data_IF_375804346408
#
_entry.id   IF_375804346408
#
_cell.length_a   1.000
_cell.length_b   1.000
_cell.length_c   1.000
_cell.angle_alpha   90.00
_cell.angle_beta   90.00
_cell.angle_gamma   90.00
#
_symmetry.space_group_name_H-M   'P 1'
#
loop_
_entity.id
_entity.type
_entity.pdbx_description
1 polymer ?
#
# COMPACT_ATOMS: atom_id res chain seq x y z
N UNK A 1 -10.11 -15.83 -9.73
CA UNK A 1 -10.14 -15.28 -10.47
C UNK A 1 -11.50 -14.68 -10.65
N UNK A 2 -11.76 -13.00 -10.15
CA UNK A 2 -13.13 -12.60 -10.13
C UNK A 2 -13.56 -12.62 -11.73
N UNK A 3 -15.20 -12.51 -11.93
CA UNK A 3 -15.36 -12.51 -13.38
C UNK A 3 -15.53 -11.01 -13.53
N UNK A 4 -16.01 -10.30 -12.26
CA UNK A 4 -16.12 -8.55 -12.52
C UNK A 4 -15.31 -8.13 -11.00
N UNK A 5 -14.27 -7.02 -10.95
CA UNK A 5 -14.09 -6.34 -9.88
C UNK A 5 -13.71 -5.07 -10.05
N UNK A 6 -14.08 -4.25 -9.07
CA UNK A 6 -13.64 -2.74 -9.02
C UNK A 6 -12.72 -2.48 -8.26
N UNK A 7 -11.54 -1.84 -8.48
CA UNK A 7 -10.33 -1.74 -7.55
C UNK A 7 -10.35 -0.12 -7.16
N UNK A 8 -9.86 0.72 -6.51
CA UNK A 8 -9.96 2.06 -6.04
C UNK A 8 -8.42 2.47 -5.55
N UNK A 9 -7.65 3.35 -5.79
CA UNK A 9 -6.55 3.18 -5.09
C UNK A 9 -6.33 4.79 -4.71
N UNK A 10 -6.41 4.92 -3.46
CA UNK A 10 -5.97 6.17 -2.84
C UNK A 10 -4.80 6.34 -2.35
N UNK A 11 -4.18 7.27 -3.03
CA UNK A 11 -3.02 7.56 -2.00
C UNK A 11 -2.92 9.38 -1.94
N UNK A 12 -2.95 10.18 -1.08
CA UNK A 12 -2.85 11.51 -0.25
C UNK A 12 -1.13 11.78 0.43
N UNK A 13 -0.34 13.08 -0.22
CA UNK A 13 0.85 12.69 0.12
C UNK A 13 0.45 14.01 0.84
N UNK A 14 1.06 13.99 2.15
CA UNK A 14 1.05 15.34 2.81
C UNK A 14 2.20 16.04 1.96
N UNK A 15 1.93 17.42 1.22
CA UNK A 15 3.04 18.31 1.20
C UNK A 15 4.14 19.02 1.96
N UNK A 16 3.61 19.02 3.32
CA UNK A 16 4.77 19.17 4.56
C UNK A 16 5.77 17.76 4.71
N UNK A 17 7.25 18.25 4.51
CA UNK A 17 8.43 17.56 4.31
C UNK A 17 8.25 17.85 5.95
N UNK A 18 8.69 16.97 6.94
CA UNK A 18 8.71 16.85 8.46
C UNK A 18 10.14 17.21 8.84
N UNK A 19 10.92 18.04 7.98
CA UNK A 19 12.73 18.09 7.88
C UNK A 19 12.74 18.47 6.94
N UNK A 20 13.67 19.32 6.06
CA UNK A 20 14.90 19.08 5.28
C UNK A 20 16.40 19.07 5.36
N UNK A 21 17.29 18.45 5.26
CA UNK A 21 18.52 17.88 4.85
C UNK A 21 19.11 17.74 3.86
N UNK A 22 20.11 17.63 3.87
CA UNK A 22 21.23 17.02 1.99
C UNK A 22 20.46 15.62 2.03
N UNK A 23 20.65 14.51 3.18
CA UNK A 23 20.49 13.50 2.99
C UNK A 23 18.68 12.85 3.35
N UNK A 24 18.07 13.55 3.88
CA UNK A 24 16.83 13.42 4.34
C UNK A 24 16.09 14.74 4.15
N UNK A 25 14.65 14.39 3.79
CA UNK A 25 13.48 14.89 3.45
C UNK A 25 12.48 14.53 3.57
N UNK A 26 11.72 14.03 4.82
CA UNK A 26 11.52 12.54 4.96
C UNK A 26 9.91 13.40 4.68
N UNK A 27 9.00 12.68 4.53
CA UNK A 27 7.22 13.13 4.31
C UNK A 27 6.36 12.15 4.64
N UNK A 28 4.91 12.24 4.83
CA UNK A 28 3.92 11.30 5.23
C UNK A 28 3.30 10.81 3.47
N UNK A 29 2.46 10.00 3.73
CA UNK A 29 1.46 9.52 2.70
C UNK A 29 0.85 8.42 3.78
N UNK A 30 -0.32 8.84 3.22
CA UNK A 30 -1.49 7.77 3.69
C UNK A 30 -2.22 7.20 2.47
N UNK A 31 -2.13 5.80 2.58
CA UNK A 31 -2.56 5.29 0.72
C UNK A 31 -4.09 4.16 2.11
N UNK A 32 -5.07 4.06 0.76
CA UNK A 32 -6.10 2.95 1.57
C UNK A 32 -6.64 2.40 -0.44
N UNK A 33 -6.24 1.42 -0.24
CA UNK A 33 -6.24 0.21 -1.66
C UNK A 33 -7.69 -0.46 -1.01
N UNK A 34 -8.78 -0.54 -2.18
CA UNK A 34 -9.89 -1.13 -1.84
C UNK A 34 -9.88 -2.02 -2.94
N UNK A 35 -10.24 -3.38 -2.88
CA UNK A 35 -10.94 -4.16 -3.87
C UNK A 35 -12.15 -4.90 -4.16
N UNK A 36 -13.66 -4.43 -4.58
CA UNK A 36 -14.69 -5.20 -4.11
C UNK A 36 -15.11 -6.21 -5.73
N UNK A 37 -15.15 -7.29 -5.56
CA UNK A 37 -15.67 -8.39 -6.41
C UNK A 37 -16.46 -9.32 -6.17
N UNK A 38 -17.28 -10.26 -7.49
CA UNK A 38 -17.92 -11.25 -6.55
C UNK A 38 -17.53 -12.29 -7.75
N UNK A 39 -17.58 -13.60 -7.09
CA UNK A 39 -17.40 -14.92 -8.21
C UNK A 39 -18.66 -15.06 -8.83
N UNK A 40 -19.04 -15.52 -9.88
CA UNK A 40 -19.67 -16.18 -10.55
C UNK A 40 -20.77 -17.50 -9.80
N UNK A 41 -21.03 -18.01 -9.89
CA UNK A 41 -21.61 -19.61 -9.14
C UNK A 41 -20.86 -20.80 -9.88
N UNK A 42 -20.32 -20.72 -10.96
CA UNK A 42 -19.65 -21.59 -11.36
C UNK A 42 -18.16 -22.26 -11.25
N UNK A 43 -17.51 -20.69 -10.64
CA UNK A 43 -16.09 -20.49 -10.18
C UNK A 43 -16.13 -21.69 -9.15
N UNK A 44 -17.13 -21.17 -7.82
CA UNK A 44 -16.75 -21.65 -6.60
C UNK A 44 -16.95 -23.02 -6.75
N UNK A 45 -17.50 -23.85 -7.81
CA UNK A 45 -17.95 -25.29 -7.05
C UNK A 45 -16.73 -25.83 -8.06
N UNK A 46 -15.73 -25.48 -8.72
CA UNK A 46 -14.61 -25.89 -9.62
C UNK A 46 -13.61 -25.42 -9.15
N UNK A 47 -13.04 -24.78 -8.09
CA UNK A 47 -11.97 -24.36 -7.29
C UNK A 47 -12.17 -24.86 -5.78
N UNK A 48 -12.23 -25.55 -5.23
CA UNK A 48 -12.52 -26.23 -4.24
C UNK A 48 -12.98 -25.10 -2.90
N UNK A 49 -13.69 -24.79 -2.64
CA UNK A 49 -14.19 -24.15 -1.44
C UNK A 49 -13.29 -22.64 -1.15
N UNK A 50 -12.58 -22.01 -2.50
CA UNK A 50 -12.25 -20.44 -2.55
C UNK A 50 -13.32 -19.72 -2.44
N UNK A 51 -13.62 -19.28 -1.31
CA UNK A 51 -14.90 -18.37 -1.09
C UNK A 51 -14.28 -16.87 -0.88
N UNK A 52 -14.71 -16.13 -2.09
CA UNK A 52 -14.50 -14.70 -2.43
C UNK A 52 -14.92 -13.91 -0.37
N UNK A 53 -13.90 -13.33 -0.15
CA UNK A 53 -14.44 -12.76 1.00
C UNK A 53 -15.60 -11.89 0.52
N UNK A 54 -16.89 -11.85 0.93
CA UNK A 54 -18.02 -11.50 0.66
C UNK A 54 -17.86 -9.88 0.96
N UNK A 55 -17.27 -9.38 1.76
CA UNK A 55 -17.05 -8.01 2.42
C UNK A 55 -15.61 -7.46 1.54
N UNK A 56 -15.42 -7.56 0.39
CA UNK A 56 -14.36 -6.99 -0.56
C UNK A 56 -12.91 -7.05 0.53
N UNK A 57 -11.92 -6.35 -0.21
CA UNK A 57 -10.47 -6.11 0.33
C UNK A 57 -10.54 -4.77 0.80
N UNK A 58 -10.04 -4.11 1.52
CA UNK A 58 -9.86 -2.81 2.49
C UNK A 58 -8.50 -3.13 3.17
N UNK A 59 -7.67 -2.13 2.67
CA UNK A 59 -6.45 -1.91 2.94
C UNK A 59 -6.00 -0.81 3.47
N UNK A 60 -5.23 0.01 4.46
CA UNK A 60 -4.94 1.02 4.80
C UNK A 60 -3.23 1.02 5.37
N UNK A 61 -2.69 2.07 4.63
CA UNK A 61 -1.06 2.37 5.04
C UNK A 61 -0.72 3.59 5.14
N UNK A 62 0.42 3.76 6.28
CA UNK A 62 0.85 5.05 5.94
C UNK A 62 2.16 4.48 5.72
N UNK A 63 2.98 5.65 4.93
CA UNK A 63 4.30 5.21 4.47
C UNK A 63 5.02 7.17 5.00
N UNK A 64 6.27 6.63 5.38
CA UNK A 64 7.07 7.16 5.58
C UNK A 64 8.38 7.31 4.28
N UNK A 65 7.88 8.76 3.53
CA UNK A 65 8.54 8.70 2.20
C UNK A 65 10.29 9.45 2.40
N UNK A 66 11.20 9.38 1.70
CA UNK A 66 12.26 9.99 1.56
C UNK A 66 13.12 10.46 2.74
N UNK A 67 13.01 9.04 3.70
CA UNK A 67 13.68 9.20 4.61
C UNK A 67 15.35 8.64 4.47
N UNK A 68 16.10 8.41 3.62
CA UNK A 68 17.20 8.84 3.29
C UNK A 68 16.96 9.17 1.53
N UNK A 69 18.12 10.13 1.40
CA UNK A 69 17.76 10.72 -0.01
C UNK A 69 18.98 10.38 -0.69
N UNK A 70 19.39 10.06 -1.64
CA UNK A 70 21.18 9.76 -2.26
C UNK A 70 21.09 10.75 -3.74
N UNK A 71 21.82 11.99 -3.74
CA UNK A 71 21.60 12.81 -5.02
C UNK A 71 23.02 11.23 -5.67
N UNK A 72 21.92 11.24 -7.11
CA UNK A 72 23.00 10.30 -8.30
C UNK A 72 23.01 11.86 -9.22
N UNK A 73 24.47 12.35 -9.19
CA UNK A 73 24.61 13.11 -10.62
C UNK A 73 24.02 14.21 -10.65
N UNK A 74 23.35 14.43 -9.69
CA UNK A 74 22.76 15.63 -9.63
C UNK A 74 21.67 15.67 -10.63
N UNK A 75 21.11 14.68 -11.23
CA UNK A 75 19.94 14.63 -12.28
C UNK A 75 18.84 14.19 -11.38
N UNK A 76 19.29 13.10 -10.43
CA UNK A 76 18.36 12.23 -9.67
C UNK A 76 18.67 12.13 -8.19
N UNK A 77 17.49 11.64 -7.47
CA UNK A 77 17.29 10.90 -5.94
C UNK A 77 16.97 9.82 -5.83
N UNK A 78 17.99 8.72 -5.34
CA UNK A 78 17.49 7.47 -4.60
C UNK A 78 16.62 8.10 -3.33
N UNK A 79 15.49 7.56 -3.11
CA UNK A 79 15.11 7.31 -2.27
C UNK A 79 14.68 5.91 -1.15
N UNK A 80 14.83 6.04 -0.10
CA UNK A 80 14.41 4.95 0.82
C UNK A 80 13.15 5.56 1.29
N UNK A 81 12.55 4.66 1.69
CA UNK A 81 10.94 5.02 1.93
C UNK A 81 10.66 3.55 2.76
N UNK A 82 9.94 3.66 3.71
CA UNK A 82 9.11 2.69 4.59
C UNK A 82 7.95 3.16 4.96
N UNK A 83 7.11 1.99 5.20
CA UNK A 83 5.73 1.97 5.89
C UNK A 83 5.30 0.58 6.37
N UNK A 84 3.94 1.19 6.65
CA UNK A 84 3.20 -0.27 7.20
C UNK A 84 1.50 -0.18 6.64
N UNK A 85 1.38 -1.29 6.44
CA UNK A 85 -0.10 -2.01 5.79
C UNK A 85 -0.71 -2.31 6.72
N UNK A 86 -2.27 -2.16 7.00
CA UNK A 86 -3.21 -2.87 7.57
C UNK A 86 -4.37 -3.54 6.85
N UNK A 87 -4.61 -4.51 6.66
CA UNK A 87 -5.61 -5.34 6.40
C UNK A 87 -6.67 -5.35 6.84
N UNK A 88 -7.92 -4.72 6.90
CA UNK A 88 -9.37 -4.32 7.69
C UNK A 88 -10.09 -5.79 7.35
N UNK A 89 -9.67 -6.67 7.54
CA UNK A 89 -10.27 -8.25 8.28
C UNK A 89 -10.99 -9.22 9.38
N UNK A 90 -11.89 -8.35 9.97
CA UNK A 90 -12.28 -8.74 11.27
C UNK A 90 -11.61 -7.75 12.63
N UNK A 91 -11.58 -8.58 13.18
CA UNK A 91 -11.29 -7.80 15.02
C UNK A 91 -9.79 -7.57 14.62
N UNK A 92 -8.67 -6.77 15.45
CA UNK A 92 -7.12 -6.22 15.42
C UNK A 92 -6.56 -7.58 15.85
N UNK A 93 -5.54 -7.31 14.78
CA UNK A 93 -4.85 -8.45 14.92
C UNK A 93 -3.47 -8.35 13.55
N UNK A 94 -2.29 -7.40 14.33
CA UNK A 94 -1.60 -7.35 13.37
C UNK A 94 -0.77 -7.99 13.01
N UNK A 95 -0.73 -9.40 13.47
CA UNK A 95 -0.02 -10.65 13.44
C UNK A 95 -0.11 -11.19 11.95
N UNK A 96 -1.44 -11.36 11.66
CA UNK A 96 -2.27 -11.83 10.82
C UNK A 96 -2.79 -11.19 9.54
N UNK A 97 -3.02 -9.30 9.87
CA UNK A 97 -3.44 -8.30 9.13
C UNK A 97 -2.15 -7.34 8.79
N UNK A 98 -1.10 -7.18 9.23
CA UNK A 98 -0.33 -5.73 9.46
C UNK A 98 0.74 -6.39 8.27
N UNK A 99 1.63 -5.48 8.12
CA UNK A 99 3.16 -5.65 6.83
C UNK A 99 3.67 -4.18 7.05
N UNK A 100 4.64 -4.71 7.59
CA UNK A 100 6.01 -3.20 7.36
C UNK A 100 6.41 -3.68 5.90
N UNK A 101 6.67 -2.65 5.20
CA UNK A 101 7.50 -2.34 3.66
C UNK A 101 8.60 -1.42 3.69
N UNK A 102 9.93 -2.10 3.45
CA UNK A 102 10.30 -1.17 2.83
C UNK A 102 10.34 -1.02 1.06
N UNK A 103 11.09 -0.04 0.79
CA UNK A 103 10.89 0.56 -0.77
C UNK A 103 11.96 1.34 -1.34
N UNK A 104 12.51 1.51 -2.09
CA UNK A 104 13.61 2.72 -2.84
C UNK A 104 12.90 3.14 -4.05
N UNK A 105 13.30 4.32 -4.22
CA UNK A 105 11.86 5.07 -5.20
C UNK A 105 13.54 6.05 -6.07
N UNK A 106 12.61 6.48 -6.98
CA UNK A 106 13.47 7.61 -7.64
C UNK A 106 12.63 9.16 -7.73
N UNK A 107 13.41 10.12 -7.40
CA UNK A 107 12.63 11.27 -7.50
C UNK A 107 14.00 11.85 -8.16
N UNK A 108 13.08 13.40 -9.16
CA UNK A 108 13.62 13.82 -9.66
C UNK A 108 13.57 15.47 -9.44
#
# INVERSE_FOLDING_TARGET
>A
YNDRYACLFYRHEFDRMLYKTKYSAPYISVIHNLLYGSLNRQNSLAGGNLGTPATGYHETGMMLNRIIRLNYLNIAYLDINAGAFYHWNGPFDWGSNGMFVAGVGLSF
#
